data_IF_044686341685
#
_entry.id   IF_044686341685
#
_cell.length_a   1.000
_cell.length_b   1.000
_cell.length_c   1.000
_cell.angle_alpha   90.00
_cell.angle_beta   90.00
_cell.angle_gamma   90.00
#
_symmetry.space_group_name_H-M   'P 1'
#
loop_
_entity.id
_entity.type
_entity.pdbx_description
1 polymer ?
#
# COMPACT_ATOMS: atom_id res chain seq x y z
N UNK A 1 20.42 -12.82 17.60
CA UNK A 1 19.63 -13.51 16.27
C UNK A 1 18.36 -12.33 16.62
N UNK A 2 17.33 -11.77 15.57
CA UNK A 2 16.63 -10.93 15.66
C UNK A 2 15.36 -11.88 14.76
N UNK A 3 14.01 -12.50 14.81
CA UNK A 3 13.13 -12.82 13.71
C UNK A 3 12.30 -11.23 13.80
N UNK A 4 11.80 -11.10 12.62
CA UNK A 4 10.83 -9.78 11.91
C UNK A 4 9.66 -11.03 11.52
N UNK A 5 8.72 -10.58 12.54
CA UNK A 5 7.54 -11.06 12.13
C UNK A 5 6.03 -9.89 11.77
N UNK A 6 5.40 -10.28 10.77
CA UNK A 6 4.63 -9.23 10.09
C UNK A 6 3.12 -10.00 9.70
N UNK A 7 2.19 -9.22 10.96
CA UNK A 7 1.16 -10.13 10.78
C UNK A 7 0.17 -9.61 9.42
N UNK A 8 -0.11 -8.73 9.08
CA UNK A 8 -0.86 -8.49 7.63
C UNK A 8 -0.53 -8.93 6.41
N UNK A 9 0.17 -10.03 6.58
CA UNK A 9 0.64 -10.52 5.15
C UNK A 9 -1.07 -10.86 4.16
N UNK A 10 -0.74 -12.53 3.79
CA UNK A 10 -1.40 -12.97 2.63
C UNK A 10 -2.82 -12.65 3.21
N UNK A 11 -3.48 -12.72 3.96
CA UNK A 11 -4.75 -12.28 4.52
C UNK A 11 -5.10 -11.03 4.15
N UNK A 12 -4.55 -9.67 4.50
CA UNK A 12 -4.76 -8.22 3.78
C UNK A 12 -4.60 -8.14 2.26
N UNK A 13 -3.51 -9.17 1.92
CA UNK A 13 -3.58 -9.30 0.49
C UNK A 13 -5.09 -10.04 -0.18
N UNK A 14 -5.38 -10.74 0.25
CA UNK A 14 -6.87 -11.88 -0.20
C UNK A 14 -7.73 -10.95 0.29
N UNK A 15 -7.69 -9.75 1.28
CA UNK A 15 -8.75 -9.04 1.37
C UNK A 15 -9.00 -8.13 0.55
N UNK A 16 -7.93 -7.34 -0.17
CA UNK A 16 -7.54 -6.47 -1.04
C UNK A 16 -8.33 -6.86 -2.70
N UNK A 17 -7.70 -7.84 -2.35
CA UNK A 17 -7.87 -8.86 -4.32
C UNK A 17 -9.76 -9.14 -3.93
N UNK A 18 -10.39 -9.62 -2.97
CA UNK A 18 -12.03 -9.54 -3.08
C UNK A 18 -12.39 -8.15 -2.80
N UNK A 19 -11.73 -7.01 -2.34
CA UNK A 19 -12.50 -5.87 -2.97
C UNK A 19 -12.32 -5.36 -4.44
N UNK A 20 -11.30 -5.55 -4.47
CA UNK A 20 -11.10 -4.52 -5.81
C UNK A 20 -10.28 -5.49 -6.98
N UNK A 21 -10.15 -6.68 -7.03
CA UNK A 21 -9.56 -7.68 -7.81
C UNK A 21 -10.61 -8.72 -8.39
N UNK A 22 -11.88 -8.51 -8.50
CA UNK A 22 -12.79 -9.38 -8.60
C UNK A 22 -12.72 -10.98 -8.04
N UNK A 23 -12.10 -10.92 -6.59
CA UNK A 23 -11.54 -11.95 -6.16
C UNK A 23 -10.97 -12.93 -6.91
N UNK A 24 -10.10 -12.58 -7.74
CA UNK A 24 -9.43 -13.19 -8.64
C UNK A 24 -7.56 -12.70 -8.95
N UNK A 25 -7.04 -13.39 -8.44
CA UNK A 25 -5.55 -13.39 -8.13
C UNK A 25 -5.01 -12.97 -10.22
N UNK A 26 -5.34 -12.90 -10.95
CA UNK A 26 -5.23 -13.09 -12.22
C UNK A 26 -5.50 -11.57 -12.48
N UNK A 27 -6.45 -11.11 -12.19
CA UNK A 27 -7.01 -9.86 -12.39
C UNK A 27 -6.05 -8.75 -11.09
N UNK A 28 -5.74 -9.36 -10.25
CA UNK A 28 -4.84 -8.53 -9.61
C UNK A 28 -3.52 -8.12 -10.04
N UNK A 29 -2.67 -9.42 -10.27
CA UNK A 29 -1.30 -9.35 -10.80
C UNK A 29 -1.75 -8.92 -12.43
N UNK A 30 -2.43 -8.44 -13.20
CA UNK A 30 -2.68 -7.48 -14.21
C UNK A 30 -2.44 -6.34 -13.71
N UNK A 31 -3.65 -5.90 -12.68
CA UNK A 31 -3.07 -4.67 -12.44
C UNK A 31 -2.06 -4.57 -11.51
N UNK A 32 -1.54 -5.08 -10.72
CA UNK A 32 -0.19 -4.65 -10.42
C UNK A 32 0.79 -4.49 -11.26
N UNK A 33 0.56 -5.24 -12.81
CA UNK A 33 1.74 -5.12 -13.94
C UNK A 33 1.54 -3.91 -14.75
N UNK A 34 0.02 -3.43 -14.74
CA UNK A 34 -0.07 -2.04 -15.27
C UNK A 34 0.02 -0.52 -14.31
N UNK A 35 0.58 -1.19 -12.89
CA UNK A 35 0.87 -0.19 -11.95
C UNK A 35 2.07 0.71 -12.61
N UNK A 36 2.25 1.80 -12.63
CA UNK A 36 3.75 2.49 -12.85
C UNK A 36 4.22 2.28 -11.64
N UNK A 37 5.91 2.36 -11.69
CA UNK A 37 6.94 2.17 -10.21
C UNK A 37 6.13 3.05 -9.15
N UNK A 38 6.47 3.50 -8.11
CA UNK A 38 6.17 4.11 -7.13
C UNK A 38 4.64 4.26 -7.28
N UNK A 39 3.86 3.88 -8.01
CA UNK A 39 2.61 3.90 -7.61
C UNK A 39 1.99 5.63 -7.96
N UNK A 40 2.49 6.15 -8.83
CA UNK A 40 2.55 7.73 -8.81
C UNK A 40 2.74 8.72 -7.92
N UNK A 41 3.44 7.91 -6.59
CA UNK A 41 3.38 8.72 -5.20
C UNK A 41 2.86 7.59 -4.64
N UNK A 42 1.88 7.19 -4.51
CA UNK A 42 0.77 7.02 -3.75
C UNK A 42 1.23 5.39 -2.71
N UNK A 43 1.29 5.76 -1.50
CA UNK A 43 1.53 5.01 -0.79
C UNK A 43 0.48 4.63 0.36
N UNK A 44 0.49 2.94 0.55
CA UNK A 44 -0.80 2.16 1.56
C UNK A 44 -0.16 1.57 2.11
N UNK A 45 -0.64 1.91 3.88
CA UNK A 45 0.07 0.94 5.07
C UNK A 45 -1.65 0.25 5.32
N UNK A 46 -2.08 -1.01 4.96
CA UNK A 46 -2.89 -2.17 5.48
C UNK A 46 -2.90 -2.59 6.71
N UNK A 47 -3.53 -2.70 8.02
CA UNK A 47 -3.07 -2.93 8.77
C UNK A 47 -4.40 -3.87 9.34
N UNK A 48 -5.42 -4.96 8.84
CA UNK A 48 -6.03 -5.14 9.39
C UNK A 48 -6.53 -5.87 10.63
N UNK A 49 -5.49 -6.03 11.44
CA UNK A 49 -5.27 -6.70 12.38
C UNK A 49 -4.17 -5.79 13.32
N UNK A 50 -4.10 -6.16 14.04
CA UNK A 50 -2.78 -5.29 15.10
C UNK A 50 -1.48 -5.53 14.75
N UNK A 51 -0.50 -4.81 14.19
CA UNK A 51 0.37 -5.08 13.67
C UNK A 51 1.92 -5.75 14.62
N UNK A 52 2.89 -6.71 14.13
CA UNK A 52 3.53 -7.40 15.05
C UNK A 52 4.51 -6.27 15.28
N UNK A 53 4.99 -5.82 13.75
CA UNK A 53 6.28 -4.75 13.59
C UNK A 53 5.94 -3.72 12.27
N UNK A 54 6.36 -2.65 12.48
CA UNK A 54 5.82 -1.94 14.06
C UNK A 54 4.61 -2.10 14.79
N UNK A 55 4.45 -1.85 15.94
CA UNK A 55 2.79 -2.33 17.01
C UNK A 55 2.08 -1.37 16.16
N UNK A 56 1.49 -0.95 15.86
CA UNK A 56 0.57 -0.22 14.95
C UNK A 56 -0.99 -1.17 15.75
N UNK A 57 -1.65 0.19 15.64
CA UNK A 57 -3.36 -0.52 15.69
C UNK A 57 -3.49 -0.69 14.05
N UNK A 58 -5.05 -1.47 14.54
CA UNK A 58 -5.66 -1.39 13.04
C UNK A 58 -6.26 -0.31 12.19
N UNK A 59 -6.05 0.15 11.00
CA UNK A 59 -6.03 1.10 10.36
C UNK A 59 -5.73 0.98 9.14
N UNK A 60 -6.05 1.75 8.01
CA UNK A 60 -5.74 1.98 6.83
C UNK A 60 -5.22 3.27 6.55
N UNK A 61 -3.92 3.40 6.58
CA UNK A 61 -3.36 5.10 5.91
C UNK A 61 -2.64 5.16 4.66
N UNK A 62 -3.02 5.94 3.72
CA UNK A 62 -3.12 6.31 2.72
C UNK A 62 -2.60 7.82 2.87
N UNK A 63 -0.99 8.17 1.89
CA UNK A 63 -0.72 8.89 1.51
C UNK A 63 -0.08 8.94 0.28
N UNK A 64 -0.18 10.26 -0.57
CA UNK A 64 0.30 10.81 -1.78
C UNK A 64 1.68 11.27 -1.55
N UNK A 65 2.51 11.11 -2.02
CA UNK A 65 3.94 11.72 -1.84
C UNK A 65 4.63 12.26 -2.98
N UNK A 66 4.15 13.40 -2.99
CA UNK A 66 4.72 14.59 -4.16
C UNK A 66 5.90 15.24 -3.85
N UNK A 67 7.02 14.59 -4.80
CA UNK A 67 8.64 15.10 -5.48
C UNK A 67 8.59 16.30 -5.97
N UNK A 68 8.28 17.70 -4.91
CA UNK A 68 8.62 18.61 -5.24
C UNK A 68 9.78 19.48 -6.32
N UNK A 69 10.08 18.40 -6.16
CA UNK A 69 11.88 18.84 -7.00
C UNK A 69 12.93 17.95 -7.24
N UNK A 70 13.17 17.45 -8.52
CA UNK A 70 14.14 16.44 -8.17
C UNK A 70 16.12 16.83 -8.09
N UNK A 71 15.95 16.69 -7.17
CA UNK A 71 17.40 17.52 -6.34
C UNK A 71 18.08 16.47 -5.29
N UNK A 72 18.94 17.26 -4.67
CA UNK A 72 19.80 16.91 -3.07
C UNK A 72 18.80 17.24 -2.04
N UNK A 73 18.02 18.32 -2.59
CA UNK A 73 16.99 18.81 -1.43
C UNK A 73 15.69 18.98 -2.01
N UNK A 74 15.11 17.57 -2.36
CA UNK A 74 13.65 17.47 -2.88
C UNK A 74 12.86 17.49 -1.65
N UNK A 75 12.01 18.96 -1.24
CA UNK A 75 10.75 18.68 -0.64
C UNK A 75 10.05 17.49 -0.79
N UNK A 76 9.61 16.76 0.08
CA UNK A 76 8.88 16.12 0.22
C UNK A 76 8.05 16.23 0.60
N UNK A 77 6.26 16.94 0.14
CA UNK A 77 5.35 16.92 0.57
C UNK A 77 4.29 15.61 0.86
N UNK A 78 3.83 15.38 2.02
CA UNK A 78 2.61 14.43 2.07
C UNK A 78 1.22 14.29 2.13
N UNK A 79 0.27 14.18 1.71
CA UNK A 79 -0.57 14.45 2.27
C UNK A 79 -1.74 12.88 2.02
N UNK A 80 -2.21 13.17 3.39
CA UNK A 80 -2.87 11.45 4.29
C UNK A 80 -4.14 11.88 3.07
N UNK A 81 -4.51 10.85 2.57
CA UNK A 81 -6.46 10.63 2.03
C UNK A 81 -6.64 9.64 2.71
N UNK A 82 -8.21 9.64 3.27
CA UNK A 82 -9.00 8.35 4.16
C UNK A 82 -9.56 7.48 2.64
N UNK A 83 -10.17 7.91 1.53
CA UNK A 83 -10.88 7.37 0.59
C UNK A 83 -10.00 6.77 -0.44
N UNK A 84 -10.03 5.26 -0.62
CA UNK A 84 -9.39 3.73 -1.48
C UNK A 84 -9.77 4.22 -3.00
N UNK A 85 -8.43 4.41 -3.82
CA UNK A 85 -8.59 4.70 -5.43
C UNK A 85 -8.59 3.72 -6.04
N UNK A 86 -9.35 2.41 -6.71
CA UNK A 86 -8.90 1.35 -7.15
C UNK A 86 -8.29 1.34 -8.55
N UNK A 87 -8.67 2.08 -9.30
CA UNK A 87 -7.67 1.96 -10.61
C UNK A 87 -5.49 2.34 -10.62
N UNK A 88 -6.01 2.87 -9.18
CA UNK A 88 -4.64 3.58 -8.95
C UNK A 88 -3.84 3.43 -7.34
N UNK A 89 -4.90 2.63 -6.96
CA UNK A 89 -3.97 1.85 -5.31
C UNK A 89 -3.53 0.13 -5.09
N UNK A 90 -3.14 -0.54 -6.14
CA UNK A 90 -3.04 -2.06 -6.06
C UNK A 90 -1.15 -1.48 -5.59
N UNK A 91 -0.69 -1.29 -4.09
CA UNK A 91 0.35 -1.76 -3.91
C UNK A 91 1.04 -3.03 -3.88
N UNK A 92 1.86 -3.18 -4.03
CA UNK A 92 2.46 -4.08 -3.04
C UNK A 92 2.03 -4.26 -1.81
N UNK A 93 2.03 -5.34 -0.97
CA UNK A 93 1.41 -5.09 0.36
C UNK A 93 2.85 -5.82 0.79
N UNK A 94 3.84 -4.97 1.18
CA UNK A 94 4.91 -5.52 2.19
C UNK A 94 5.06 -6.15 3.30
#
# INVERSE_FOLDING_TARGET
MVMLCYKNGSLTREDIRDRYAEKSWDVFNNLLEQTDPLNGGKLGFYYKEHEILPPLPVGFHRYIVDTLTSGPLAETKERQKDEFDPPSEFPPVV
#
